data_IF_182552914980
#
_entry.id   IF_182552914980
#
_cell.length_a   1.000
_cell.length_b   1.000
_cell.length_c   1.000
_cell.angle_alpha   90.00
_cell.angle_beta   90.00
_cell.angle_gamma   90.00
#
_symmetry.space_group_name_H-M   'P 1'
#
loop_
_entity.id
_entity.type
_entity.pdbx_description
1 polymer ?
#
# COMPACT_ATOMS: atom_id res chain seq x y z
N UNK A 1 -3.36 -6.66 -5.71
CA UNK A 1 -1.96 -7.69 -4.78
C UNK A 1 -2.54 -9.32 -5.17
N UNK A 2 -3.74 -9.61 -5.29
CA UNK A 2 -4.00 -11.23 -5.93
C UNK A 2 -3.42 -11.56 -7.43
N UNK A 3 -3.43 -10.94 -8.05
CA UNK A 3 -2.72 -10.56 -9.53
C UNK A 3 -1.35 -10.78 -9.74
N UNK A 4 -0.60 -10.13 -8.79
CA UNK A 4 0.88 -9.56 -8.34
C UNK A 4 1.49 -11.11 -6.97
N UNK A 5 0.36 -12.07 -7.00
CA UNK A 5 0.86 -13.21 -5.94
C UNK A 5 0.76 -12.82 -4.79
N UNK A 6 0.36 -11.59 -4.40
CA UNK A 6 0.14 -11.40 -2.99
C UNK A 6 -0.70 -12.20 -1.82
N UNK A 7 -0.54 -12.91 -1.10
CA UNK A 7 -1.32 -13.68 -0.24
C UNK A 7 -0.79 -12.79 1.21
N UNK A 8 -2.40 -13.75 2.17
CA UNK A 8 -2.06 -13.83 3.80
C UNK A 8 -2.91 -12.67 3.80
N UNK A 9 -2.90 -11.55 3.39
CA UNK A 9 -3.91 -10.08 3.34
C UNK A 9 -4.30 -9.90 4.85
N UNK A 10 -3.80 -8.53 5.60
CA UNK A 10 -4.75 -7.85 6.69
C UNK A 10 -5.04 -6.68 5.86
N UNK A 11 -5.80 -6.23 6.20
CA UNK A 11 -6.61 -5.22 6.46
C UNK A 11 -6.60 -4.31 7.74
N UNK A 12 -5.83 -3.16 8.06
CA UNK A 12 -6.55 -2.50 9.09
C UNK A 12 -7.53 -1.05 9.14
N UNK A 13 -8.61 -1.13 9.59
CA UNK A 13 -9.23 -0.06 10.03
C UNK A 13 -9.11 0.87 10.68
N UNK A 14 -9.19 1.93 10.33
CA UNK A 14 -9.07 3.08 11.40
C UNK A 14 -9.98 4.33 11.04
N UNK A 15 -10.21 5.65 11.81
CA UNK A 15 -10.99 6.58 11.34
C UNK A 15 -10.02 8.10 12.37
N UNK A 16 -10.43 9.10 11.56
CA UNK A 16 -9.66 10.36 12.07
C UNK A 16 -10.76 10.93 12.77
N UNK A 17 -11.80 10.83 12.36
CA UNK A 17 -12.95 11.43 13.31
C UNK A 17 -13.29 10.92 14.83
N UNK A 18 -12.57 9.56 14.93
CA UNK A 18 -12.85 8.72 16.24
C UNK A 18 -11.68 9.96 17.50
N UNK A 19 -10.19 10.17 16.78
CA UNK A 19 -9.85 11.11 17.69
C UNK A 19 -10.38 12.82 17.74
N UNK A 20 -10.59 13.12 16.68
CA UNK A 20 -11.28 14.41 16.60
C UNK A 20 -12.69 14.58 17.18
N UNK A 21 -13.08 13.45 17.80
CA UNK A 21 -14.19 13.57 18.59
C UNK A 21 -14.01 13.28 20.08
N UNK A 22 -12.85 12.38 20.25
CA UNK A 22 -12.68 12.42 21.47
C UNK A 22 -11.97 14.14 21.66
N UNK A 23 -11.21 14.40 21.37
CA UNK A 23 -10.78 15.87 21.59
C UNK A 23 -12.04 17.21 21.38
N UNK A 24 -12.84 17.06 21.33
CA UNK A 24 -13.83 17.91 20.65
C UNK A 24 -13.98 18.89 21.94
N UNK A 25 -14.12 19.78 21.33
CA UNK A 25 -14.03 20.98 22.85
C UNK A 25 -12.72 21.03 23.79
N UNK A 26 -11.83 20.22 23.30
CA UNK A 26 -10.54 20.46 24.25
C UNK A 26 -9.78 21.64 23.66
N UNK A 27 -9.65 22.82 24.68
CA UNK A 27 -8.47 23.54 23.94
C UNK A 27 -7.02 23.26 23.94
N UNK A 28 -6.81 22.78 22.59
CA UNK A 28 -5.03 23.03 22.42
C UNK A 28 -4.39 23.27 21.21
N UNK A 29 -3.37 23.73 21.20
CA UNK A 29 -2.69 24.26 20.46
C UNK A 29 -2.00 23.35 19.37
N UNK A 30 -1.94 23.80 18.14
CA UNK A 30 -1.23 22.60 17.11
C UNK A 30 -0.16 21.68 17.93
N UNK A 31 0.65 22.08 17.97
CA UNK A 31 1.65 21.26 18.40
C UNK A 31 1.66 20.37 19.54
N UNK A 32 1.12 21.19 20.16
CA UNK A 32 0.33 20.07 21.50
C UNK A 32 -0.67 19.15 21.07
N UNK A 33 -1.68 19.23 20.22
CA UNK A 33 -2.07 18.25 18.72
C UNK A 33 -1.20 17.44 18.57
N UNK A 34 -0.25 17.55 17.78
CA UNK A 34 0.48 16.85 17.31
C UNK A 34 0.97 15.83 18.33
N UNK A 35 1.56 16.31 19.36
CA UNK A 35 2.43 15.62 20.12
C UNK A 35 1.42 14.28 21.01
N UNK A 36 0.08 14.85 20.92
CA UNK A 36 -1.00 13.80 21.78
C UNK A 36 -1.03 12.75 20.29
N UNK A 37 -1.26 12.94 19.31
CA UNK A 37 -1.10 12.09 17.73
C UNK A 37 0.05 11.33 17.89
N UNK A 38 1.11 11.67 17.73
CA UNK A 38 1.98 11.37 17.86
C UNK A 38 2.06 10.02 18.92
N UNK A 39 2.12 10.45 20.07
CA UNK A 39 1.87 10.08 21.62
C UNK A 39 0.97 8.41 21.34
N UNK A 40 -0.40 8.53 20.70
CA UNK A 40 -1.15 7.84 20.43
C UNK A 40 -0.59 6.80 19.38
N UNK A 41 -0.27 7.05 18.24
CA UNK A 41 -0.18 6.54 17.28
C UNK A 41 0.92 5.60 17.71
N UNK A 42 2.07 5.76 18.67
CA UNK A 42 3.48 5.21 19.20
C UNK A 42 2.92 4.21 20.45
N UNK A 43 1.84 4.44 20.77
CA UNK A 43 0.97 3.65 21.79
C UNK A 43 1.71 4.05 23.43
N UNK A 44 2.11 5.34 23.10
CA UNK A 44 2.92 5.89 24.62
C UNK A 44 2.18 6.02 25.63
N UNK A 45 2.06 5.68 26.70
CA UNK A 45 1.03 6.21 27.35
C UNK A 45 1.36 7.16 28.44
N UNK A 46 2.98 7.26 28.68
CA UNK A 46 3.64 8.06 29.44
C UNK A 46 3.34 9.50 28.57
N UNK A 47 4.03 9.96 27.61
CA UNK A 47 4.28 10.82 26.83
C UNK A 47 2.11 11.22 26.42
N UNK A 48 1.72 10.32 26.25
CA UNK A 48 0.10 11.11 26.11
C UNK A 48 0.12 11.59 27.56
N UNK A 49 0.15 10.65 28.88
CA UNK A 49 -0.05 11.48 30.48
C UNK A 49 0.11 12.49 30.39
N UNK A 50 1.62 13.10 29.88
CA UNK A 50 2.21 14.51 29.75
C UNK A 50 1.79 15.27 28.62
N UNK A 51 1.34 15.04 27.60
CA UNK A 51 0.66 16.29 26.58
C UNK A 51 -0.86 16.41 26.80
N UNK A 52 -1.67 15.34 27.55
CA UNK A 52 -2.57 15.55 27.92
C UNK A 52 -3.37 16.57 29.02
N UNK A 53 -2.20 16.53 29.66
CA UNK A 53 -2.12 17.28 31.36
C UNK A 53 -2.73 18.68 31.30
N UNK A 54 -4.30 18.52 31.98
CA UNK A 54 -5.10 19.55 32.23
C UNK A 54 -6.37 19.88 31.08
N UNK A 55 -6.28 18.46 29.81
CA UNK A 55 -7.74 18.03 29.17
C UNK A 55 -8.80 18.26 30.37
N UNK A 56 -9.70 18.33 29.97
CA UNK A 56 -10.83 17.78 30.19
C UNK A 56 -10.68 16.22 30.74
N UNK A 57 -11.52 15.46 31.72
CA UNK A 57 -11.51 14.30 32.16
C UNK A 57 -11.88 13.54 31.14
N UNK A 58 -13.12 13.77 31.12
CA UNK A 58 -13.39 12.84 29.40
C UNK A 58 -12.65 12.69 28.25
N UNK A 59 -12.26 13.63 27.93
CA UNK A 59 -10.96 13.70 26.61
C UNK A 59 -9.72 12.73 27.17
N UNK A 60 -9.15 13.05 28.39
CA UNK A 60 -7.89 12.23 28.84
C UNK A 60 -8.41 10.89 29.05
N UNK A 61 -9.37 10.74 29.46
CA UNK A 61 -9.86 8.99 29.77
C UNK A 61 -9.99 8.46 28.43
N UNK A 62 -10.85 8.94 27.47
CA UNK A 62 -10.97 9.06 26.10
C UNK A 62 -9.60 8.20 25.26
N UNK A 63 -8.12 9.36 25.56
CA UNK A 63 -7.09 9.16 24.89
C UNK A 63 -6.42 7.91 25.29
N UNK A 64 -6.50 7.80 26.87
CA UNK A 64 -5.97 6.41 27.72
C UNK A 64 -6.58 5.46 27.04
N UNK A 65 -8.00 5.33 27.21
CA UNK A 65 -8.62 3.88 26.26
C UNK A 65 -8.45 4.08 24.79
N UNK A 66 -8.42 4.71 23.88
CA UNK A 66 -7.56 4.27 22.83
C UNK A 66 -6.53 3.63 22.61
N UNK A 67 -5.40 3.59 23.47
CA UNK A 67 -4.12 2.79 23.87
C UNK A 67 -4.79 1.36 23.22
N UNK A 68 -5.37 0.98 23.85
CA UNK A 68 -5.50 -0.40 24.30
C UNK A 68 -7.38 -0.78 23.24
N UNK A 69 -7.49 0.52 22.01
CA UNK A 69 -8.75 -0.47 21.22
C UNK A 69 -8.36 -0.54 19.85
N UNK A 70 -7.25 -1.94 20.03
CA UNK A 70 -6.91 -1.87 18.66
C UNK A 70 -7.12 -3.72 19.02
N UNK A 71 -7.05 -4.45 17.55
CA UNK A 71 -7.35 -6.31 17.68
C UNK A 71 -8.77 -6.15 16.64
N UNK A 72 -9.52 -7.04 17.12
CA UNK A 72 -10.65 -7.48 15.88
C UNK A 72 -11.69 -6.72 16.24
N UNK A 73 -13.29 -7.49 15.81
CA UNK A 73 -14.07 -6.21 15.87
C UNK A 73 -14.84 -6.41 17.20
N UNK A 74 -14.33 -6.98 17.82
CA UNK A 74 -14.91 -6.61 19.33
C UNK A 74 -14.36 -5.25 19.65
N UNK A 75 -13.46 -4.79 19.21
CA UNK A 75 -12.74 -3.35 19.55
C UNK A 75 -14.30 -2.38 19.49
N UNK A 76 -14.39 -2.31 18.23
CA UNK A 76 -15.80 -1.69 17.77
C UNK A 76 -16.65 -1.60 19.08
N UNK A 77 -17.09 -2.31 19.48
CA UNK A 77 -18.41 -2.64 20.80
C UNK A 77 -17.77 -1.96 21.85
N UNK A 78 -16.75 -2.61 22.64
CA UNK A 78 -15.59 -1.91 22.81
C UNK A 78 -15.64 -0.17 23.36
N UNK A 79 -14.90 0.28 22.15
CA UNK A 79 -15.23 1.65 21.45
C UNK A 79 -16.60 2.45 22.06
N UNK A 80 -17.71 1.57 21.52
CA UNK A 80 -18.71 2.33 22.20
C UNK A 80 -18.74 2.69 23.44
N UNK A 81 -18.53 1.81 24.56
CA UNK A 81 -18.49 1.70 25.47
C UNK A 81 -17.78 2.88 26.10
N UNK A 82 -16.51 2.57 26.10
CA UNK A 82 -15.21 3.48 26.48
C UNK A 82 -15.61 4.67 26.11
N UNK A 83 -15.75 5.09 25.20
CA UNK A 83 -14.87 6.70 24.50
C UNK A 83 -16.41 8.12 24.98
N UNK A 84 -16.14 8.79 25.10
CA UNK A 84 -17.21 9.55 24.95
C UNK A 84 -18.26 9.61 24.28
N UNK A 85 -19.59 10.03 24.61
CA UNK A 85 -20.64 9.90 24.04
C UNK A 85 -20.31 11.58 22.93
N UNK A 86 -20.38 11.07 21.33
CA UNK A 86 -19.97 12.24 20.78
C UNK A 86 -20.76 11.48 19.51
N UNK A 87 -21.67 11.89 18.46
CA UNK A 87 -22.70 11.33 17.33
C UNK A 87 -21.07 11.28 15.71
N UNK A 88 -20.29 12.48 16.08
CA UNK A 88 -18.78 12.29 15.63
C UNK A 88 -18.08 10.65 15.51
N UNK A 89 -18.32 10.50 16.97
CA UNK A 89 -17.09 9.29 17.27
C UNK A 89 -18.44 7.78 16.93
N UNK A 90 -19.56 8.08 17.59
CA UNK A 90 -20.47 7.11 16.89
C UNK A 90 -20.56 6.72 15.52
N UNK A 91 -20.94 7.51 14.32
CA UNK A 91 -21.16 7.26 12.86
C UNK A 91 -19.48 7.10 12.31
N UNK A 92 -18.49 7.21 12.67
CA UNK A 92 -17.21 6.94 12.91
C UNK A 92 -16.69 5.35 12.96
N UNK A 93 -17.38 4.57 14.10
CA UNK A 93 -17.81 3.41 14.49
C UNK A 93 -18.08 2.85 13.32
N UNK A 94 -19.63 3.40 13.29
CA UNK A 94 -20.73 2.47 12.18
C UNK A 94 -20.48 2.48 10.82
N UNK A 95 -19.51 3.71 10.76
CA UNK A 95 -19.19 3.61 9.07
C UNK A 95 -18.01 2.30 9.11
N UNK A 96 -16.69 2.24 10.06
CA UNK A 96 -16.14 1.05 10.28
C UNK A 96 -16.39 -0.58 10.23
N UNK A 97 -17.83 -0.40 11.03
CA UNK A 97 -18.96 -1.71 11.10
C UNK A 97 -19.04 -1.94 9.28
N UNK A 98 -19.33 -1.08 8.82
CA UNK A 98 -20.19 -1.45 7.95
C UNK A 98 -18.99 -1.60 6.88
N UNK A 99 -18.22 -0.69 6.65
CA UNK A 99 -16.59 -1.36 5.80
C UNK A 99 -16.39 -2.67 6.11
N UNK A 100 -16.11 -3.40 7.30
CA UNK A 100 -15.46 -4.36 7.06
C UNK A 100 -16.40 -5.25 7.24
N UNK A 101 -17.88 -5.45 7.03
CA UNK A 101 -19.09 -6.48 6.72
C UNK A 101 -18.71 -6.70 5.04
N UNK A 102 -18.83 -4.83 4.58
CA UNK A 102 -18.70 -5.23 3.04
C UNK A 102 -17.43 -5.95 2.52
N UNK A 103 -16.05 -5.67 2.95
CA UNK A 103 -15.19 -6.24 2.87
C UNK A 103 -15.13 -7.75 2.75
N UNK A 104 -15.64 -8.42 4.15
CA UNK A 104 -15.66 -9.99 4.84
C UNK A 104 -16.65 -10.41 3.51
N UNK A 105 -17.82 -9.62 3.35
CA UNK A 105 -18.86 -10.45 2.11
C UNK A 105 -18.11 -10.63 0.80
N UNK A 106 -17.18 -9.55 0.27
CA UNK A 106 -16.78 -9.49 -1.08
C UNK A 106 -15.18 -10.58 -0.95
N UNK A 107 -14.41 -10.18 0.39
CA UNK A 107 -13.52 -10.85 0.47
C UNK A 107 -12.94 -11.73 1.53
N UNK A 108 -13.76 -13.33 1.99
CA UNK A 108 -13.86 -13.51 3.27
C UNK A 108 -12.29 -14.00 3.43
N UNK A 109 -11.40 -14.40 2.59
CA UNK A 109 -9.95 -14.80 2.79
C UNK A 109 -9.13 -13.65 3.54
N UNK A 110 -9.79 -12.19 3.74
CA UNK A 110 -8.92 -11.25 3.61
C UNK A 110 -9.28 -11.05 5.68
N UNK A 111 -8.20 -11.04 6.65
CA UNK A 111 -8.21 -10.47 7.58
C UNK A 111 -8.46 -8.97 7.85
N UNK A 112 -9.75 -8.73 9.18
CA UNK A 112 -9.29 -7.68 9.22
C UNK A 112 -9.42 -6.98 10.45
N UNK A 113 -8.03 -6.52 10.79
CA UNK A 113 -8.32 -5.52 12.00
C UNK A 113 -8.79 -4.21 11.90
N UNK A 114 -8.34 -3.56 13.58
CA UNK A 114 -8.78 -1.90 13.76
C UNK A 114 -8.08 -1.86 14.60
N UNK A 115 -7.34 -0.37 14.59
CA UNK A 115 -6.47 0.34 15.39
C UNK A 115 -7.21 1.53 15.23
N UNK A 116 -8.02 1.88 16.18
CA UNK A 116 -8.77 3.42 16.18
C UNK A 116 -7.45 4.36 17.34
N UNK A 117 -6.61 4.13 17.02
CA UNK A 117 -5.61 5.08 17.60
C UNK A 117 -4.16 5.02 16.71
N UNK A 118 -4.78 4.36 15.34
CA UNK A 118 -3.48 4.43 14.26
C UNK A 118 -3.87 6.01 13.73
N UNK A 119 -2.94 6.71 13.54
CA UNK A 119 -3.54 8.07 13.54
C UNK A 119 -2.27 8.70 11.86
N UNK A 120 -1.47 7.74 11.70
CA UNK A 120 -0.40 8.23 10.78
C UNK A 120 -0.49 9.32 9.77
N UNK A 121 -0.41 10.42 9.45
CA UNK A 121 -0.98 11.38 8.37
C UNK A 121 -2.52 12.01 9.19
N UNK A 122 -2.43 12.18 10.37
CA UNK A 122 -3.78 12.71 11.26
C UNK A 122 -4.13 13.86 10.28
N UNK A 123 -3.50 14.60 9.81
CA UNK A 123 -3.50 15.93 9.23
C UNK A 123 -4.34 15.78 7.41
N UNK A 124 -3.75 14.61 7.06
CA UNK A 124 -4.29 14.37 5.67
C UNK A 124 -5.82 13.88 5.85
N UNK A 125 -6.20 12.81 6.59
CA UNK A 125 -7.38 12.10 6.70
C UNK A 125 -8.58 13.04 7.11
N UNK A 126 -9.63 12.81 6.98
CA UNK A 126 -10.83 13.47 7.00
C UNK A 126 -11.83 12.79 7.89
N UNK A 127 -11.64 11.22 7.51
CA UNK A 127 -12.49 10.35 7.91
C UNK A 127 -11.90 8.88 7.97
N UNK A 128 -12.18 8.01 7.54
CA UNK A 128 -12.04 5.82 7.40
C UNK A 128 -11.12 6.59 6.76
N UNK A 129 -9.62 5.60 7.41
CA UNK A 129 -8.60 4.99 6.72
C UNK A 129 -8.45 3.42 7.08
N UNK A 130 -7.52 3.07 5.87
CA UNK A 130 -7.29 1.64 5.99
C UNK A 130 -5.17 1.57 5.51
N UNK A 131 -5.17 0.22 6.41
CA UNK A 131 -3.55 -0.06 5.64
C UNK A 131 -3.98 -1.29 5.39
N UNK A 132 -2.94 -2.29 4.20
CA UNK A 132 -3.16 -3.57 3.95
C UNK A 132 -1.65 -3.88 4.18
N UNK A 133 -1.45 -5.25 4.90
CA UNK A 133 -0.40 -5.70 5.18
C UNK A 133 0.13 -7.37 4.39
N UNK A 134 0.86 -7.49 4.15
CA UNK A 134 1.02 -8.69 3.57
C UNK A 134 2.10 -9.58 4.61
N UNK A 135 1.62 -10.82 4.80
CA UNK A 135 2.45 -11.73 5.73
C UNK A 135 4.40 -11.72 6.11
N UNK A 136 4.60 -11.28 4.69
CA UNK A 136 6.30 -11.31 4.20
C UNK A 136 6.62 -9.72 4.49
N UNK A 137 5.73 -8.74 4.49
CA UNK A 137 6.22 -7.33 4.90
C UNK A 137 6.18 -6.66 5.97
N UNK A 138 7.41 -6.56 6.72
CA UNK A 138 7.02 -5.80 8.18
C UNK A 138 6.38 -4.18 7.71
N UNK A 139 5.88 -3.93 6.48
CA UNK A 139 5.32 -2.47 5.86
C UNK A 139 4.00 -2.80 5.73
N UNK A 140 2.70 -1.73 5.69
CA UNK A 140 1.37 -1.74 4.75
C UNK A 140 2.29 -1.66 3.34
N UNK A 141 1.85 -2.54 2.32
CA UNK A 141 2.15 -2.47 0.94
C UNK A 141 0.94 -1.76 0.76
N UNK A 142 -0.57 -1.32 1.05
CA UNK A 142 -1.21 -0.15 1.02
C UNK A 142 -1.47 0.95 1.50
N UNK A 143 -1.88 1.85 1.20
CA UNK A 143 -2.22 3.03 2.63
C UNK A 143 -3.66 3.75 1.85
N UNK A 144 -4.53 4.32 2.47
CA UNK A 144 -6.09 5.21 2.00
C UNK A 144 -6.78 4.98 2.60
N UNK A 145 -7.56 6.43 2.14
CA UNK A 145 -8.40 6.63 3.36
C UNK A 145 -9.25 7.84 2.33
N UNK A 146 -10.42 8.37 3.26
CA UNK A 146 -10.93 9.26 2.67
C UNK A 146 -9.53 10.79 3.04
N UNK A 147 -10.41 11.32 2.24
CA UNK A 147 -9.38 13.20 2.58
C UNK A 147 -9.85 14.11 1.89
N UNK A 148 -11.45 15.04 2.19
CA UNK A 148 -11.73 15.74 1.97
C UNK A 148 -11.04 17.27 1.64
N UNK A 149 -10.46 17.62 2.34
CA UNK A 149 -9.58 18.77 2.88
C UNK A 149 -8.74 19.16 1.91
N UNK A 150 -8.10 18.50 1.04
CA UNK A 150 -7.44 18.42 -0.09
C UNK A 150 -7.57 19.13 -1.20
N UNK A 151 -8.90 18.88 -1.47
CA UNK A 151 -9.10 20.28 -2.74
C UNK A 151 -9.18 21.58 -1.94
N UNK A 152 -9.58 22.05 -0.85
CA UNK A 152 -9.10 23.26 -0.04
C UNK A 152 -8.59 24.38 -0.60
N UNK A 153 -6.93 23.47 -0.32
CA UNK A 153 -5.88 24.91 -0.82
C UNK A 153 -6.07 24.81 -2.39
N UNK A 154 -7.06 24.44 -3.56
CA UNK A 154 -7.27 24.42 -4.79
C UNK A 154 -8.49 25.33 -4.98
N UNK A 155 -9.28 25.90 -3.71
CA UNK A 155 -10.54 26.79 -4.31
C UNK A 155 -11.91 25.93 -4.12
N UNK A 156 -11.49 24.38 -3.93
CA UNK A 156 -12.74 23.32 -4.46
C UNK A 156 -12.89 22.29 -3.79
N UNK A 157 -13.20 22.73 -2.12
CA UNK A 157 -13.56 21.47 -1.18
C UNK A 157 -14.46 20.24 -1.88
N UNK A 158 -14.42 18.93 -1.51
CA UNK A 158 -15.16 18.05 -2.43
C UNK A 158 -14.56 16.79 -1.68
N UNK A 159 -15.67 15.71 -1.23
CA UNK A 159 -15.22 14.25 -0.74
C UNK A 159 -14.38 13.71 -1.69
N UNK A 160 -13.58 13.54 -1.22
CA UNK A 160 -12.62 12.74 -1.88
C UNK A 160 -11.93 11.32 -0.95
N UNK A 161 -11.35 9.80 -1.79
CA UNK A 161 -11.29 9.10 -1.02
C UNK A 161 -10.14 8.17 -2.51
N UNK A 162 -9.30 7.65 -1.72
CA UNK A 162 -8.03 6.58 -2.54
C UNK A 162 -7.14 5.86 -1.63
N UNK A 163 -6.49 5.50 -2.44
CA UNK A 163 -4.88 5.15 -1.88
C UNK A 163 -3.59 4.88 -2.40
N UNK A 164 -2.50 4.61 -2.19
CA UNK A 164 -1.23 4.73 -2.54
C UNK A 164 -0.88 2.75 -2.11
N UNK A 165 0.06 2.78 -3.12
CA UNK A 165 0.68 1.40 -2.86
C UNK A 165 1.96 1.59 -3.31
N UNK A 166 2.90 0.74 -2.44
CA UNK A 166 4.68 0.57 -2.75
C UNK A 166 4.81 -0.36 -3.94
N UNK A 167 4.91 0.11 -5.00
CA UNK A 167 5.33 -0.86 -6.16
C UNK A 167 6.72 -1.61 -6.01
N UNK A 168 7.49 -1.10 -5.11
CA UNK A 168 8.95 -1.63 -4.50
C UNK A 168 9.38 -2.86 -3.91
N UNK A 169 8.08 -2.49 -2.55
CA UNK A 169 7.80 -3.70 -1.74
C UNK A 169 6.58 -4.36 -2.31
N UNK A 170 6.01 -4.54 -3.63
CA UNK A 170 5.56 -5.49 -4.43
C UNK A 170 6.30 -6.12 -5.23
N UNK A 171 7.05 -5.86 -5.81
CA UNK A 171 8.16 -6.21 -6.80
C UNK A 171 9.33 -7.28 -6.20
N UNK A 172 9.06 -7.78 -5.16
CA UNK A 172 9.52 -8.96 -4.40
C UNK A 172 8.73 -10.07 -4.35
N UNK A 173 7.41 -9.77 -4.39
CA UNK A 173 6.61 -11.18 -4.50
C UNK A 173 6.03 -11.58 -5.85
N UNK A 174 6.79 -10.96 -6.88
CA UNK A 174 6.09 -11.43 -8.51
C UNK A 174 6.82 -12.70 -8.45
N UNK A 175 6.80 -13.98 -9.20
CA UNK A 175 7.21 -14.61 -9.68
C UNK A 175 8.66 -14.38 -10.03
N UNK A 176 9.70 -15.31 -9.72
CA UNK A 176 11.41 -15.28 -10.02
C UNK A 176 11.03 -14.98 -11.76
N UNK A 177 12.25 -14.08 -12.16
CA UNK A 177 12.08 -14.00 -13.45
C UNK A 177 12.76 -15.49 -13.84
N UNK A 178 11.91 -16.09 -14.68
CA UNK A 178 12.50 -17.08 -15.69
C UNK A 178 13.62 -16.55 -16.21
N UNK A 179 14.44 -17.09 -16.51
CA UNK A 179 15.68 -16.58 -17.50
C UNK A 179 14.62 -16.36 -19.11
N UNK A 180 14.95 -15.20 -19.62
CA UNK A 180 14.13 -15.02 -20.42
C UNK A 180 14.33 -15.40 -22.37
N UNK A 181 13.65 -16.31 -22.41
CA UNK A 181 14.09 -16.98 -23.77
C UNK A 181 14.68 -15.70 -24.63
N UNK A 182 16.06 -16.13 -25.16
CA UNK A 182 15.80 -15.06 -26.69
C UNK A 182 16.88 -15.53 -27.59
N UNK A 183 16.65 -15.09 -29.02
CA UNK A 183 17.09 -15.65 -29.75
C UNK A 183 18.31 -14.69 -30.52
N UNK A 184 19.63 -15.89 -30.43
CA UNK A 184 21.00 -14.66 -30.33
C UNK A 184 21.19 -14.49 -31.90
N UNK A 185 21.49 -13.25 -32.22
CA UNK A 185 22.41 -12.88 -33.47
C UNK A 185 23.39 -12.08 -33.01
N UNK A 186 23.97 -12.48 -34.84
CA UNK A 186 25.44 -11.86 -34.85
C UNK A 186 25.32 -10.23 -34.87
N UNK A 187 26.18 -9.60 -34.08
CA UNK A 187 26.44 -8.29 -34.21
C UNK A 187 26.64 -7.73 -35.86
N UNK A 188 26.07 -7.14 -36.20
CA UNK A 188 26.77 -6.74 -37.91
C UNK A 188 26.10 -5.71 -38.67
N UNK A 189 26.41 -4.96 -39.35
CA UNK A 189 25.21 -3.63 -40.42
C UNK A 189 24.86 -4.29 -41.26
N UNK A 190 24.96 -5.25 -41.72
CA UNK A 190 24.19 -5.81 -42.93
C UNK A 190 22.59 -5.65 -42.65
N UNK A 191 21.74 -4.90 -44.02
CA UNK A 191 20.79 -4.75 -44.12
C UNK A 191 19.45 -5.83 -43.84
N UNK A 192 19.79 -6.89 -44.29
CA UNK A 192 19.01 -7.68 -44.28
C UNK A 192 19.29 -8.56 -42.15
N UNK A 193 20.07 -8.91 -42.23
CA UNK A 193 20.15 -9.05 -40.62
C UNK A 193 19.56 -7.41 -39.64
N UNK A 194 20.00 -6.77 -40.23
CA UNK A 194 18.99 -5.16 -39.36
C UNK A 194 17.49 -5.73 -39.57
N UNK A 195 16.84 -5.95 -40.75
CA UNK A 195 15.64 -6.01 -40.91
C UNK A 195 14.90 -7.55 -40.54
N UNK A 196 15.73 -8.70 -40.10
CA UNK A 196 15.17 -9.67 -39.83
C UNK A 196 15.21 -9.73 -37.85
N UNK A 197 16.25 -8.84 -37.49
CA UNK A 197 16.22 -8.89 -36.41
C UNK A 197 15.28 -7.91 -35.63
N UNK A 198 14.39 -6.89 -36.64
CA UNK A 198 13.59 -5.95 -35.87
C UNK A 198 12.45 -6.73 -36.04
N UNK A 199 11.95 -7.32 -37.59
CA UNK A 199 10.75 -8.22 -37.40
C UNK A 199 10.92 -8.95 -36.09
N UNK A 200 11.78 -9.65 -35.51
CA UNK A 200 11.66 -10.49 -34.19
C UNK A 200 11.79 -9.94 -33.51
N UNK A 201 11.82 -8.50 -32.76
CA UNK A 201 11.42 -7.28 -31.67
C UNK A 201 10.34 -7.31 -32.24
N UNK A 202 9.68 -6.68 -33.15
CA UNK A 202 7.92 -6.48 -33.66
C UNK A 202 7.18 -7.75 -33.58
N UNK A 203 7.76 -9.18 -33.17
CA UNK A 203 6.81 -9.98 -33.26
C UNK A 203 6.79 -10.08 -31.42
N UNK A 204 6.80 -9.51 -31.04
CA UNK A 204 7.88 -9.63 -28.72
C UNK A 204 9.14 -10.48 -28.60
N UNK A 205 9.74 -10.79 -29.92
CA UNK A 205 11.21 -12.03 -29.30
C UNK A 205 12.12 -11.04 -29.01
N UNK A 206 12.68 -11.39 -27.63
CA UNK A 206 13.95 -10.80 -27.39
C UNK A 206 15.10 -11.69 -28.31
N UNK A 207 15.84 -10.32 -28.93
CA UNK A 207 17.07 -10.65 -29.72
C UNK A 207 18.25 -10.34 -29.12
N UNK A 208 19.26 -10.80 -29.25
CA UNK A 208 20.24 -10.79 -27.97
C UNK A 208 21.59 -10.28 -29.26
N UNK A 209 22.16 -9.14 -29.92
CA UNK A 209 23.00 -9.30 -31.06
C UNK A 209 24.53 -9.56 -30.14
N UNK A 210 24.95 -10.52 -30.61
CA UNK A 210 26.27 -11.10 -29.80
C UNK A 210 27.35 -10.43 -30.70
N UNK A 211 28.61 -9.88 -29.96
CA UNK A 211 29.34 -9.42 -30.59
C UNK A 211 30.70 -10.62 -31.01
N UNK A 212 31.52 -10.86 -32.06
CA UNK A 212 32.61 -12.03 -32.13
C UNK A 212 33.31 -11.70 -30.76
N UNK A 213 33.63 -12.67 -30.27
CA UNK A 213 34.55 -12.68 -28.80
C UNK A 213 34.03 -12.25 -27.66
N UNK A 214 32.77 -11.79 -27.68
CA UNK A 214 31.66 -12.18 -26.65
C UNK A 214 30.65 -13.23 -26.13
N UNK A 215 31.10 -13.65 -25.07
CA UNK A 215 30.33 -14.38 -24.52
C UNK A 215 28.81 -14.13 -23.98
N UNK A 216 27.68 -14.28 -23.84
CA UNK A 216 26.50 -13.57 -23.26
C UNK A 216 26.92 -14.18 -21.93
N UNK A 217 26.92 -13.12 -20.95
CA UNK A 217 26.22 -13.08 -19.35
C UNK A 217 25.08 -14.16 -19.48
N UNK A 218 25.72 -15.81 -18.90
CA UNK A 218 24.89 -16.87 -18.73
C UNK A 218 24.28 -16.45 -18.09
N UNK A 219 23.52 -15.71 -17.25
CA UNK A 219 22.67 -15.86 -15.96
C UNK A 219 21.39 -15.19 -16.40
N UNK A 220 21.14 -14.32 -17.61
CA UNK A 220 20.22 -13.45 -17.45
C UNK A 220 19.16 -13.92 -18.94
N UNK A 221 19.67 -14.65 -19.60
CA UNK A 221 18.85 -15.43 -20.81
C UNK A 221 18.99 -16.70 -21.59
N UNK A 222 18.20 -16.98 -21.43
CA UNK A 222 18.22 -18.61 -22.16
C UNK A 222 18.37 -18.43 -23.55
N UNK A 223 19.22 -18.66 -24.06
CA UNK A 223 19.80 -18.83 -25.90
C UNK A 223 19.23 -20.17 -26.58
N UNK A 224 18.28 -20.72 -26.68
CA UNK A 224 17.40 -21.81 -26.96
C UNK A 224 17.46 -21.74 -28.96
N UNK A 225 17.56 -20.63 -29.35
CA UNK A 225 17.49 -20.45 -30.83
C UNK A 225 18.61 -19.38 -31.60
N UNK A 226 18.99 -19.11 -32.63
CA UNK A 226 20.00 -18.39 -33.12
C UNK A 226 19.79 -17.85 -34.67
N UNK A 227 20.04 -16.94 -35.15
CA UNK A 227 19.57 -16.10 -36.64
C UNK A 227 21.00 -16.31 -37.12
N UNK A 228 20.71 -17.63 -37.71
CA UNK A 228 21.94 -17.74 -39.03
C UNK A 228 21.75 -17.50 -40.77
N UNK A 229 23.11 -16.91 -41.16
CA UNK A 229 22.96 -16.64 -42.31
C UNK A 229 23.19 -18.02 -43.40
N UNK A 230 22.26 -18.38 -44.11
CA UNK A 230 22.19 -19.66 -44.85
C UNK A 230 21.34 -18.99 -46.21
N UNK A 231 22.35 -19.20 -47.20
CA UNK A 231 21.66 -19.03 -49.11
C UNK A 231 21.57 -17.97 -48.97
N UNK A 232 22.75 -16.95 -48.35
CA UNK A 232 22.23 -15.30 -47.94
C UNK A 232 20.50 -14.92 -47.63
N UNK A 233 20.15 -15.68 -46.74
CA UNK A 233 19.04 -15.29 -45.91
C UNK A 233 19.53 -15.45 -44.65
N UNK A 234 18.60 -14.47 -43.61
CA UNK A 234 18.76 -14.82 -42.17
C UNK A 234 17.29 -16.01 -41.89
N UNK A 235 18.16 -16.88 -41.21
CA UNK A 235 16.87 -17.81 -40.65
C UNK A 235 16.80 -17.95 -39.09
N UNK A 236 16.11 -18.11 -38.69
CA UNK A 236 16.75 -19.42 -37.32
C UNK A 236 16.22 -20.44 -37.24
N UNK A 237 17.45 -21.27 -36.28
CA UNK A 237 17.74 -22.39 -35.93
C UNK A 237 17.62 -22.62 -34.30
N UNK A 238 17.52 -24.22 -34.16
CA UNK A 238 18.02 -24.18 -33.13
C UNK A 238 19.10 -24.14 -32.63
N UNK A 239 19.41 -23.82 -31.16
CA UNK A 239 20.93 -24.04 -30.62
C UNK A 239 21.45 -25.46 -30.47
#
# INVERSE_FOLDING_TARGET
LRAVGVDGLVLDLADARIVRGVLAGVPADGERLQAVVGALAAKDSAALAAHSRGFPQPARRGLEELLGLYGDESVLERARAVLPRSELIRRAIDDLAWLARNVRQTYPQVRIGFDLADLGGYDYYSGARFAVYAADVGEAVVRGGRYDEVGAVFGRNRPAVGFSLDLKALSSHGPARSTRRAIRAPWGADAALRTAVRRLREQGETVLCVRPGDEPEANEFDCTRELAAVGGQWVLRAL
#
